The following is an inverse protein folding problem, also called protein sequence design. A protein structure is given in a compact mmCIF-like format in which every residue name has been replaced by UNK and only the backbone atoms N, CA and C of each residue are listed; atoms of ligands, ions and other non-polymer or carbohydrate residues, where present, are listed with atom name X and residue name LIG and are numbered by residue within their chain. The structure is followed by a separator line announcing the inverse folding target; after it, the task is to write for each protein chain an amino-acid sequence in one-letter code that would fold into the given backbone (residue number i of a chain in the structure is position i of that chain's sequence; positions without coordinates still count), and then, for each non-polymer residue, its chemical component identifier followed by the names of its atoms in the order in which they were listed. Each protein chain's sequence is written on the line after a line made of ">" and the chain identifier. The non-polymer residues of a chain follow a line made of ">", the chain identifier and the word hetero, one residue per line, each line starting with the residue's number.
data_IF_643674061451
#
_entry.id   IF_643674061451
#
_cell.length_a   1.000
_cell.length_b   1.000
_cell.length_c   1.000
_cell.angle_alpha   90.00
_cell.angle_beta   90.00
_cell.angle_gamma   90.00
#
_symmetry.space_group_name_H-M   'P 1'
#
loop_
_entity.id
_entity.type
_entity.pdbx_description
1 polymer ?
#
# COMPACT_ATOMS: atom_id res chain seq x y z
N UNK A 1 -10.08 7.05 3.84
CA UNK A 1 -9.60 8.21 4.37
C UNK A 1 -8.50 8.43 3.04
N UNK A 2 -8.37 9.12 2.37
CA UNK A 2 -7.97 10.33 1.43
C UNK A 2 -6.79 10.78 1.18
N UNK A 3 -5.57 10.98 0.69
CA UNK A 3 -4.54 11.67 0.75
C UNK A 3 -4.20 12.19 -0.38
N UNK A 4 -3.92 13.82 -0.53
CA UNK A 4 -3.31 14.58 -1.35
C UNK A 4 -1.79 14.66 -1.08
N UNK A 5 -1.06 13.39 -1.86
CA UNK A 5 0.40 13.79 -1.80
C UNK A 5 1.43 15.06 -1.94
N UNK A 6 0.66 15.52 -2.89
CA UNK A 6 0.98 16.60 -3.56
C UNK A 6 1.22 17.56 -1.99
N UNK A 7 0.11 17.93 -1.15
CA UNK A 7 0.05 19.07 -0.41
C UNK A 7 0.24 18.52 0.90
N UNK A 8 0.26 16.97 1.03
CA UNK A 8 0.76 16.66 1.94
C UNK A 8 -0.87 16.53 3.05
N UNK A 9 -1.90 16.26 2.77
CA UNK A 9 -3.38 16.50 3.04
C UNK A 9 -4.24 15.00 3.54
N UNK A 10 -4.91 15.16 4.43
CA UNK A 10 -6.19 14.60 4.25
C UNK A 10 -7.47 15.18 3.79
N UNK A 11 -7.98 14.48 2.65
CA UNK A 11 -8.90 15.38 1.77
C UNK A 11 -10.18 14.09 1.93
N UNK A 12 -11.31 14.88 1.40
CA UNK A 12 -12.42 14.66 1.84
C UNK A 12 -13.37 14.63 0.17
N UNK A 13 -13.30 13.75 -1.14
CA UNK A 13 -13.52 13.75 -2.01
C UNK A 13 -15.18 13.59 -1.89
N UNK A 14 -16.24 14.07 -2.66
CA UNK A 14 -17.11 13.74 -2.44
C UNK A 14 -17.77 12.38 -3.73
N UNK A 15 -16.99 12.64 -4.69
CA UNK A 15 -17.25 11.82 -5.78
C UNK A 15 -15.71 10.97 -6.09
N UNK A 16 -15.06 10.27 -5.33
CA UNK A 16 -13.51 9.79 -5.39
C UNK A 16 -13.63 9.01 -6.83
N UNK A 17 -14.15 8.23 -7.32
CA UNK A 17 -14.09 7.95 -8.53
C UNK A 17 -14.10 9.14 -9.86
N UNK A 18 -13.89 9.91 -9.72
CA UNK A 18 -14.49 11.14 -11.04
C UNK A 18 -13.84 12.17 -10.03
N UNK A 19 -13.22 12.51 -8.98
CA UNK A 19 -12.20 13.49 -8.74
C UNK A 19 -10.71 13.55 -8.92
N UNK A 20 -10.33 14.33 -9.23
CA UNK A 20 -8.44 14.49 -8.84
C UNK A 20 -7.81 15.26 -7.65
N UNK A 21 -8.75 15.10 -6.63
CA UNK A 21 -8.34 15.94 -5.64
C UNK A 21 -7.72 14.61 -4.34
N UNK A 22 -7.04 13.63 -5.25
CA UNK A 22 -6.55 12.67 -3.82
C UNK A 22 -5.87 11.76 -4.61
N UNK A 23 -4.46 11.34 -4.08
CA UNK A 23 -3.63 10.11 -4.81
C UNK A 23 -3.59 9.06 -4.36
N UNK A 24 -3.73 8.98 -3.32
CA UNK A 24 -3.89 7.40 -2.36
C UNK A 24 -4.86 7.24 -1.14
N UNK A 25 -5.98 6.56 -1.39
CA UNK A 25 -6.59 5.77 -0.57
C UNK A 25 -6.91 4.64 0.00
N UNK A 26 -7.09 4.40 1.75
CA UNK A 26 -6.89 4.02 2.98
C UNK A 26 -7.71 3.50 3.85
N UNK A 27 -8.33 2.22 3.03
CA UNK A 27 -9.34 1.38 3.82
C UNK A 27 -9.04 0.11 4.64
N UNK A 28 -8.73 0.12 6.39
CA UNK A 28 -7.95 -1.00 6.22
C UNK A 28 -6.76 -1.56 5.71
N UNK A 29 -6.87 -2.61 5.29
CA UNK A 29 -5.65 -3.74 4.40
C UNK A 29 -5.42 -3.04 2.89
N UNK A 30 -7.03 -2.47 2.70
CA UNK A 30 -7.07 -2.11 1.22
C UNK A 30 -6.64 -0.53 0.48
N UNK A 31 -5.46 -0.14 0.41
CA UNK A 31 -5.18 0.38 -0.31
C UNK A 31 -5.07 1.12 -1.83
N UNK A 32 -5.54 1.95 -2.00
CA UNK A 32 -6.47 2.48 -3.59
C UNK A 32 -5.33 3.59 -3.98
N UNK A 33 -4.99 3.35 -5.85
CA UNK A 33 -4.33 4.70 -5.74
C UNK A 33 -5.21 5.19 -6.64
N UNK A 34 -5.21 6.59 -7.14
CA UNK A 34 -6.21 7.65 -7.96
C UNK A 34 -5.83 7.30 -9.20
N UNK A 35 -5.58 6.19 -10.01
CA UNK A 35 -5.46 5.71 -10.98
C UNK A 35 -6.52 3.95 -11.30
N UNK A 36 -5.66 3.92 -12.77
CA UNK A 36 -6.99 2.55 -13.00
C UNK A 36 -8.51 2.16 -13.04
N UNK A 37 -9.14 1.70 -11.89
CA UNK A 37 -10.37 1.75 -11.78
C UNK A 37 -10.75 2.21 -10.72
N UNK A 38 -10.13 3.00 -10.34
CA UNK A 38 -10.26 3.71 -8.67
C UNK A 38 -10.37 5.20 -8.67
N UNK A 39 -10.05 5.67 -10.00
CA UNK A 39 -10.21 6.80 -9.83
C UNK A 39 -9.70 7.54 -11.18
N UNK A 40 -9.88 8.70 -12.20
CA UNK A 40 -9.85 9.26 -12.94
C UNK A 40 -8.12 9.96 -13.52
N UNK A 41 -7.56 9.62 -12.31
CA UNK A 41 -5.89 10.39 -12.35
C UNK A 41 -5.15 8.97 -13.09
N UNK A 42 -3.50 9.56 -13.48
CA UNK A 42 -3.40 8.98 -14.09
C UNK A 42 -2.06 8.34 -12.84
N UNK A 43 -2.08 8.16 -11.63
CA UNK A 43 -1.27 7.48 -10.56
C UNK A 43 -1.35 6.29 -10.93
N UNK A 44 0.37 5.95 -10.15
CA UNK A 44 0.80 4.50 -10.43
C UNK A 44 1.66 3.96 -9.16
N UNK A 45 1.87 3.22 -8.98
CA UNK A 45 3.05 2.72 -8.15
C UNK A 45 4.34 1.62 -8.93
N UNK A 46 5.29 1.42 -8.28
CA UNK A 46 6.25 0.81 -8.84
C UNK A 46 6.61 0.05 -7.57
N UNK A 47 6.53 -1.35 -7.17
CA UNK A 47 7.40 -1.86 -5.83
C UNK A 47 8.71 -2.17 -5.92
N UNK A 48 9.25 -1.53 -4.76
CA UNK A 48 11.05 -2.10 -4.57
C UNK A 48 11.35 -2.81 -3.12
N UNK A 49 11.47 -4.30 -2.86
CA UNK A 49 11.28 -4.70 -2.04
C UNK A 49 12.58 -4.95 -1.46
N UNK A 50 12.82 -4.81 0.07
CA UNK A 50 13.86 -4.97 0.28
C UNK A 50 14.66 -3.62 0.62
N UNK A 51 14.11 -2.45 0.28
CA UNK A 51 15.04 -1.28 0.38
C UNK A 51 15.32 -0.48 0.86
N UNK A 52 16.28 0.15 1.32
CA UNK A 52 16.67 1.09 2.80
C UNK A 52 15.72 2.38 2.45
N UNK A 53 15.19 2.73 3.13
CA UNK A 53 14.53 3.79 3.20
C UNK A 53 15.43 5.64 3.07
N UNK A 54 16.62 5.08 4.08
CA UNK A 54 17.53 6.18 4.25
C UNK A 54 18.25 6.39 2.58
N UNK A 55 18.23 5.33 1.83
CA UNK A 55 19.22 5.67 -0.12
C UNK A 55 18.38 6.55 -0.82
N UNK A 56 19.53 7.11 -1.70
CA UNK A 56 18.76 7.66 -2.37
C UNK A 56 17.85 7.22 -3.51
N UNK A 57 16.95 7.05 -3.37
CA UNK A 57 15.78 6.07 -4.41
C UNK A 57 15.47 7.18 -5.51
N UNK A 58 16.15 6.93 -6.83
CA UNK A 58 15.73 7.51 -8.04
C UNK A 58 14.50 7.01 -8.37
N UNK A 59 13.85 7.61 -9.29
CA UNK A 59 12.63 6.94 -9.97
C UNK A 59 13.62 5.80 -11.19
N UNK A 60 13.39 4.67 -11.48
CA UNK A 60 13.80 3.41 -12.01
C UNK A 60 13.18 3.85 -13.55
N UNK A 61 14.25 3.64 -14.61
CA UNK A 61 13.67 4.08 -15.95
C UNK A 61 13.08 2.84 -16.28
N UNK A 62 13.03 1.78 -16.60
CA UNK A 62 12.72 0.24 -16.32
C UNK A 62 11.20 0.14 -15.28
N UNK A 63 10.91 0.73 -14.93
CA UNK A 63 9.74 0.52 -13.94
C UNK A 63 8.98 -0.01 -14.45
N UNK A 64 8.56 -1.46 -14.21
CA UNK A 64 6.61 -1.93 -14.14
C UNK A 64 5.80 -1.28 -13.09
N UNK A 65 5.07 -0.25 -14.04
CA UNK A 65 3.88 0.77 -13.30
C UNK A 65 2.50 -0.19 -13.45
N UNK A 66 2.13 -0.04 -11.70
CA UNK A 66 1.31 -1.12 -11.64
C UNK A 66 -0.33 0.04 -11.22
N UNK A 67 -1.71 0.02 -11.67
CA UNK A 67 -2.63 0.73 -11.17
C UNK A 67 -3.50 -0.18 -10.95
N UNK A 68 -5.00 0.52 -10.00
CA UNK A 68 -5.88 -0.32 -9.70
C UNK A 68 -6.44 -0.89 -11.00
N UNK A 69 -6.53 -2.19 -10.92
CA UNK A 69 -7.68 -2.97 -11.78
C UNK A 69 -9.05 -3.82 -10.60
N UNK A 70 -9.72 -4.15 -11.78
CA UNK A 70 -10.75 -5.05 -11.09
C UNK A 70 -10.56 -6.33 -10.49
N UNK A 71 -10.46 -6.52 -9.17
CA UNK A 71 -10.09 -7.45 -8.09
C UNK A 71 -8.66 -7.33 -7.93
N UNK A 72 -7.88 -6.57 -8.50
CA UNK A 72 -6.41 -6.35 -8.15
C UNK A 72 -5.90 -4.44 -8.21
N UNK A 73 -6.04 -4.28 -6.85
CA UNK A 73 -5.52 -3.51 -5.94
C UNK A 73 -3.76 -3.20 -5.90
N UNK A 74 -3.58 -2.10 -6.68
CA UNK A 74 -1.85 -2.37 -6.84
C UNK A 74 -0.93 -2.32 -5.33
N UNK A 75 -1.45 -1.29 -4.61
CA UNK A 75 -0.71 -1.52 -2.97
C UNK A 75 -1.42 -3.37 -2.75
N UNK A 76 -2.16 -3.92 -2.65
CA UNK A 76 -2.41 -4.87 -2.45
C UNK A 76 -1.86 -6.36 -3.32
N UNK A 77 -1.71 -5.92 -4.64
CA UNK A 77 -1.35 -7.18 -5.33
C UNK A 77 0.24 -6.65 -5.48
N UNK A 78 1.04 -5.97 -5.57
CA UNK A 78 2.21 -5.63 -5.78
C UNK A 78 2.99 -5.18 -4.65
N UNK A 79 4.40 -5.93 -4.04
CA UNK A 79 4.50 -7.17 -4.75
C UNK A 79 4.00 -8.38 -4.90
N UNK A 80 4.39 -9.13 -5.53
CA UNK A 80 3.29 -10.48 -5.99
C UNK A 80 3.98 -11.31 -4.75
N UNK A 81 2.53 -12.17 -3.82
CA UNK A 81 2.96 -13.00 -2.77
C UNK A 81 4.04 -13.87 -3.39
N UNK A 82 5.27 -13.88 -2.20
CA UNK A 82 6.52 -14.97 -2.42
C UNK A 82 6.02 -15.76 -1.95
N UNK A 83 5.30 -16.03 -0.69
CA UNK A 83 4.92 -17.50 -0.18
C UNK A 83 3.64 -17.29 0.88
N UNK A 84 2.92 -18.02 0.31
CA UNK A 84 1.16 -18.54 0.31
C UNK A 84 1.60 -20.21 0.96
N UNK A 85 2.17 -19.99 1.99
CA UNK A 85 2.60 -21.40 3.29
C UNK A 85 1.13 -21.48 3.68
N UNK A 86 1.38 -22.62 4.32
CA UNK A 86 0.41 -23.04 5.45
C UNK A 86 1.00 -22.77 6.73
N UNK A 87 0.23 -21.82 7.39
CA UNK A 87 1.10 -21.37 8.32
C UNK A 87 1.04 -22.77 9.51
N UNK A 88 2.14 -22.74 10.60
CA UNK A 88 2.83 -23.55 11.10
C UNK A 88 1.52 -24.18 12.06
N UNK A 89 0.19 -23.39 11.82
CA UNK A 89 -1.40 -24.59 11.95
C UNK A 89 -2.53 -24.48 11.15
N UNK A 90 -2.33 -24.02 9.93
CA UNK A 90 -2.88 -24.76 8.66
C UNK A 90 -3.81 -23.55 8.42
N UNK A 91 -3.05 -22.65 9.00
CA UNK A 91 -4.08 -21.01 9.05
C UNK A 91 -3.44 -20.64 7.49
N UNK A 92 -4.12 -18.79 7.31
CA UNK A 92 -3.86 -18.96 5.84
C UNK A 92 -3.12 -17.60 6.52
N UNK A 93 -2.06 -17.76 5.99
CA UNK A 93 -0.33 -16.49 6.12
C UNK A 93 -0.63 -16.61 4.56
N UNK A 94 0.23 -15.74 4.52
CA UNK A 94 0.64 -15.05 3.20
C UNK A 94 0.81 -13.39 2.98
N UNK A 95 1.32 -13.31 2.11
CA UNK A 95 2.41 -11.72 1.64
C UNK A 95 1.30 -11.58 0.86
N UNK A 96 0.45 -9.85 0.78
CA UNK A 96 -0.19 -9.35 -0.17
C UNK A 96 0.03 -8.03 -0.01
N UNK A 97 1.30 -7.72 -1.48
CA UNK A 97 1.26 -6.56 -1.35
C UNK A 97 2.66 -6.09 -0.15
N UNK A 98 1.67 -4.96 0.09
CA UNK A 98 1.86 -4.33 1.38
C UNK A 98 2.29 -4.58 2.55
N UNK A 99 1.50 -5.96 2.81
CA UNK A 99 1.58 -6.53 4.25
C UNK A 99 1.72 -8.00 4.09
N UNK A 100 1.90 -8.56 5.04
CA UNK A 100 2.62 -9.81 5.82
C UNK A 100 0.96 -10.21 6.45
N UNK A 101 0.21 -11.30 6.24
CA UNK A 101 -0.48 -11.34 7.09
C UNK A 101 -0.45 -13.06 8.07
N UNK A 102 -0.54 -12.93 8.88
CA UNK A 102 -0.41 -14.28 9.68
C UNK A 102 -1.80 -14.93 10.35
N UNK A 103 -2.28 -16.24 9.67
CA UNK A 103 -3.58 -16.44 10.12
C UNK A 103 -3.71 -17.39 11.78
N UNK A 104 -5.07 -17.78 11.56
CA UNK A 104 -5.40 -19.20 13.03
C UNK A 104 -4.72 -20.05 13.33
N UNK A 105 -4.00 -20.41 14.46
CA UNK A 105 -4.09 -21.35 15.20
C UNK A 105 -5.16 -22.11 15.55
N UNK A 106 -5.90 -23.62 15.44
CA UNK A 106 -7.04 -24.14 15.76
C UNK A 106 -6.79 -24.50 16.98
N UNK A 107 -5.78 -24.23 18.14
CA UNK A 107 -5.61 -24.28 19.50
C UNK A 107 -5.89 -22.75 20.04
N UNK A 108 -6.44 -21.58 19.22
CA UNK A 108 -6.73 -20.56 19.79
C UNK A 108 -5.71 -19.25 19.62
N UNK A 109 -4.38 -19.99 19.83
CA UNK A 109 -3.33 -19.38 20.11
C UNK A 109 -2.65 -18.30 18.88
N UNK A 110 -3.50 -18.40 17.82
CA UNK A 110 -3.31 -18.02 16.36
C UNK A 110 -4.08 -15.83 16.34
N UNK A 111 -3.61 -15.30 16.39
CA UNK A 111 -3.87 -13.98 16.42
C UNK A 111 -3.88 -13.70 14.88
N UNK A 112 -4.83 -13.22 14.23
CA UNK A 112 -5.08 -12.76 13.11
C UNK A 112 -4.15 -11.11 13.38
N UNK A 113 -3.04 -11.47 12.88
CA UNK A 113 -2.15 -9.97 12.32
C UNK A 113 -1.74 -9.87 11.52
N UNK A 114 -1.66 -8.71 10.94
CA UNK A 114 -1.10 -7.88 10.00
C UNK A 114 0.27 -7.04 10.03
N UNK A 115 1.46 -7.19 9.48
CA UNK A 115 2.34 -6.71 9.55
C UNK A 115 2.51 -5.85 8.17
N UNK A 116 3.47 -4.64 7.95
CA UNK A 116 3.94 -3.93 6.89
C UNK A 116 5.15 -4.81 6.36
N UNK A 117 5.11 -4.99 5.49
CA UNK A 117 6.26 -5.91 4.20
C UNK A 117 7.54 -4.43 4.20
N UNK A 118 8.86 -5.02 4.23
CA UNK A 118 9.92 -4.36 3.57
C UNK A 118 10.25 -3.76 2.43
N UNK A 119 9.10 -2.86 2.07
CA UNK A 119 8.92 -2.44 0.79
C UNK A 119 8.62 -1.02 0.08
N UNK A 120 9.47 -0.29 -0.43
CA UNK A 120 9.19 1.10 -0.63
C UNK A 120 8.66 1.13 -1.92
N UNK A 121 7.79 1.61 -1.98
CA UNK A 121 6.85 2.11 -3.11
C UNK A 121 7.18 3.34 -4.15
N UNK A 122 7.56 3.57 -5.06
CA UNK A 122 7.38 4.54 -6.24
C UNK A 122 6.61 4.85 -6.53
N UNK A 123 5.57 6.27 -5.79
CA UNK A 123 4.37 6.07 -6.53
C UNK A 123 4.63 7.80 -7.11
N UNK A 124 3.39 7.07 -8.62
CA UNK A 124 4.01 8.95 -9.44
C UNK A 124 2.53 8.78 -8.79
N UNK A 125 2.29 10.22 -8.80
CA UNK A 125 0.81 11.27 -8.54
C UNK A 125 0.10 11.33 -9.33
N UNK A 126 -0.76 12.29 -9.22
CA UNK A 126 -1.87 12.15 -10.53
C UNK A 126 -1.14 13.70 -11.27
N UNK A 127 -0.52 14.34 -11.10
CA UNK A 127 0.43 15.39 -11.68
C UNK A 127 1.47 14.92 -12.10
N UNK A 128 1.30 13.21 -11.92
CA UNK A 128 3.15 12.79 -12.46
C UNK A 128 4.59 13.14 -12.15
N UNK A 129 4.48 13.91 -10.79
CA UNK A 129 5.26 14.02 -9.77
C UNK A 129 5.95 12.37 -8.86
N UNK A 130 6.79 11.92 -8.74
CA UNK A 130 7.39 10.93 -7.69
C UNK A 130 7.16 11.13 -6.62
N UNK A 131 6.76 10.24 -5.62
CA UNK A 131 7.18 9.81 -4.28
C UNK A 131 7.63 8.38 -3.95
N UNK A 132 8.16 8.43 -2.73
CA UNK A 132 8.67 7.23 -2.08
C UNK A 132 7.41 7.04 -0.92
N UNK A 133 7.26 5.81 -0.84
CA UNK A 133 6.17 5.45 0.17
C UNK A 133 6.20 4.38 0.70
N UNK A 134 6.38 4.30 2.88
CA UNK A 134 6.48 3.17 2.68
C UNK A 134 5.39 2.99 4.13
N UNK A 135 5.05 1.72 3.81
CA UNK A 135 3.58 1.51 5.19
C UNK A 135 5.08 0.95 6.54
N UNK A 136 4.06 1.64 7.84
CA UNK A 136 4.87 1.62 8.60
C UNK A 136 3.94 0.69 9.87
N UNK A 137 2.81 0.92 9.88
CA UNK A 137 1.91 -0.30 10.36
C UNK A 137 0.65 -0.25 10.33
N UNK A 138 -0.09 -1.22 10.51
CA UNK A 138 -1.85 -1.02 10.49
C UNK A 138 -2.72 -1.25 11.99
N UNK A 139 -2.04 -0.89 13.10
CA UNK A 139 -2.13 -0.77 14.04
C UNK A 139 -1.87 0.75 15.07
N UNK A 140 -2.90 1.01 15.64
CA UNK A 140 -2.86 2.02 16.58
C UNK A 140 -1.80 1.82 17.45
N UNK A 141 -1.48 3.09 18.40
CA UNK A 141 -0.09 2.34 19.65
C UNK A 141 -1.39 1.76 20.62
N UNK A 142 -2.83 1.97 20.59
CA UNK A 142 -3.71 1.20 21.66
C UNK A 142 -3.73 -0.58 21.29
N UNK A 143 -3.05 -0.72 20.10
CA UNK A 143 -3.44 -1.63 18.98
C UNK A 143 -4.19 -2.28 18.15
N UNK A 144 -5.37 -1.33 18.62
CA UNK A 144 -6.89 -1.31 17.74
C UNK A 144 -5.95 -1.14 16.23
N UNK A 145 -6.85 -2.50 15.44
CA UNK A 145 -6.93 -2.25 14.26
C UNK A 145 -6.98 -1.25 13.20
N UNK A 146 -7.27 -1.51 11.93
CA UNK A 146 -7.60 -0.83 10.66
C UNK A 146 -7.06 0.71 10.84
N UNK A 147 -5.98 1.11 11.73
CA UNK A 147 -5.47 2.49 11.73
C UNK A 147 -4.32 2.77 10.63
N UNK A 148 -3.73 2.31 9.67
CA UNK A 148 -2.91 1.61 8.64
C UNK A 148 -1.63 3.11 8.70
N UNK A 149 -0.46 3.73 9.09
CA UNK A 149 0.30 4.51 8.80
C UNK A 149 1.35 4.33 8.23
N UNK A 150 2.11 5.42 7.37
CA UNK A 150 2.66 5.38 6.26
C UNK A 150 3.95 6.31 6.79
N UNK A 151 4.93 6.47 5.91
CA UNK A 151 5.71 8.04 5.30
C UNK A 151 5.67 7.74 4.17
N UNK A 152 5.93 9.33 3.50
CA UNK A 152 6.25 9.43 2.13
C UNK A 152 7.21 10.48 1.92
N UNK A 153 8.06 10.84 0.76
CA UNK A 153 8.52 11.69 0.68
C UNK A 153 8.91 12.31 -0.70
N UNK A 154 8.82 13.45 -1.41
CA UNK A 154 9.18 13.34 -2.90
C UNK A 154 10.61 12.62 -3.10
N UNK A 155 10.28 12.07 -4.40
CA UNK A 155 11.71 11.76 -5.17
C UNK A 155 12.32 13.47 -6.29
N UNK A 156 13.46 13.28 -5.84
CA UNK A 156 14.01 14.22 -7.31
C UNK A 156 14.18 13.74 -8.42
#
# INVERSE_FOLDING_TARGET
>A
VYVDLINALQVEPAEPASELTWDIALMRTDLQINGGISGPGDAALHDMLGGDWSDTISVPTDAEWHTDEPDALAFVTYPPAENTGDGACGGINGDFGWYYYSGFCDDGEGVHHISPRDVIYVVRDRSGSYWRLRMLAYYDDAGSSAHPSFEFAPLQ
#
